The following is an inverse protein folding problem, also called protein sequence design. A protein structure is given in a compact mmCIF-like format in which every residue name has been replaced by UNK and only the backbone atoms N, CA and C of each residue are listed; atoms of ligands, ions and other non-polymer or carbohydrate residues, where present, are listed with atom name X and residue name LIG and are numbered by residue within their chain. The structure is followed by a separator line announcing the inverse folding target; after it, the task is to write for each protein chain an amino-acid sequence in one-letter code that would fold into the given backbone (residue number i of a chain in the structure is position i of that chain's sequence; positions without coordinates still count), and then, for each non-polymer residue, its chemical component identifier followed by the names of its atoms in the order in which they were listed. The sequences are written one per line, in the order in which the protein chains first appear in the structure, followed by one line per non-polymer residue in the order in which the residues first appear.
data_IF_455841991138
#
_entry.id   IF_455841991138
#
_cell.length_a   1.000
_cell.length_b   1.000
_cell.length_c   1.000
_cell.angle_alpha   90.00
_cell.angle_beta   90.00
_cell.angle_gamma   90.00
#
_symmetry.space_group_name_H-M   'P 1'
#
loop_
_entity.id
_entity.type
_entity.pdbx_description
1 polymer ?
#
# COMPACT_ATOMS: atom_id res chain seq x y z
N UNK A 1 -0.39 9.64 -29.11
CA UNK A 1 0.85 9.52 -29.01
C UNK A 1 1.66 10.48 -29.14
N UNK A 2 1.70 11.40 -30.48
CA UNK A 2 2.33 12.67 -30.68
C UNK A 2 1.93 13.79 -29.39
N UNK A 3 0.92 13.74 -28.77
CA UNK A 3 0.64 14.68 -27.65
C UNK A 3 1.89 14.71 -26.37
N UNK A 4 1.59 13.49 -26.17
CA UNK A 4 2.38 12.69 -24.66
C UNK A 4 3.91 12.95 -24.74
N UNK A 5 4.78 12.43 -25.79
CA UNK A 5 6.05 13.09 -26.44
C UNK A 5 6.13 14.55 -26.23
N UNK A 6 5.26 14.99 -26.90
CA UNK A 6 5.49 16.83 -27.23
C UNK A 6 5.70 17.04 -25.69
N UNK A 7 4.48 16.88 -24.55
CA UNK A 7 4.22 17.37 -23.21
C UNK A 7 5.33 16.69 -22.33
N UNK A 8 6.16 15.38 -22.64
CA UNK A 8 7.32 15.19 -21.99
C UNK A 8 8.19 16.02 -21.99
N UNK A 9 8.46 16.44 -24.13
CA UNK A 9 9.84 17.50 -24.37
C UNK A 9 9.71 19.01 -24.24
N UNK A 10 8.45 18.97 -24.00
CA UNK A 10 8.35 20.64 -23.78
C UNK A 10 8.51 20.90 -22.20
N UNK A 11 8.36 20.16 -20.86
CA UNK A 11 7.94 20.08 -19.94
C UNK A 11 6.76 20.20 -19.16
N UNK A 12 5.78 20.04 -19.94
CA UNK A 12 3.99 20.52 -19.66
C UNK A 12 4.05 19.38 -18.54
N UNK A 13 4.17 18.22 -18.57
CA UNK A 13 4.22 17.08 -17.26
C UNK A 13 4.87 17.73 -16.25
N UNK A 14 6.14 17.94 -16.34
CA UNK A 14 6.67 18.71 -14.74
C UNK A 14 5.96 19.49 -14.31
N UNK A 15 5.33 20.69 -15.05
CA UNK A 15 4.34 21.90 -14.47
C UNK A 15 3.72 21.15 -14.15
N UNK A 16 2.72 19.85 -14.62
CA UNK A 16 1.34 19.41 -14.10
C UNK A 16 1.80 18.63 -13.03
N UNK A 17 3.11 18.52 -12.60
CA UNK A 17 3.32 17.70 -11.37
C UNK A 17 3.82 18.78 -10.10
N UNK A 18 4.12 19.46 -10.73
CA UNK A 18 4.55 20.92 -9.34
C UNK A 18 3.05 21.47 -9.26
N UNK A 19 2.01 21.57 -10.42
CA UNK A 19 0.64 21.86 -9.92
C UNK A 19 0.11 21.08 -8.87
N UNK A 20 0.30 19.57 -9.19
CA UNK A 20 -0.63 18.82 -8.21
C UNK A 20 0.10 19.00 -6.59
N UNK A 21 1.32 18.34 -6.77
CA UNK A 21 2.56 19.05 -5.57
C UNK A 21 1.80 20.38 -4.37
N UNK A 22 1.57 21.13 -5.59
CA UNK A 22 1.20 22.51 -4.99
C UNK A 22 -0.21 22.38 -4.48
N UNK A 23 -1.25 22.12 -5.21
CA UNK A 23 -2.71 21.75 -4.82
C UNK A 23 -2.79 20.46 -4.17
N UNK A 24 -1.55 19.76 -3.31
CA UNK A 24 -1.67 18.72 -2.44
C UNK A 24 -1.65 19.48 -0.86
N UNK A 25 -0.63 20.49 -1.11
CA UNK A 25 -0.94 21.20 0.07
C UNK A 25 -2.53 22.26 0.84
N UNK A 26 -3.49 22.08 0.44
CA UNK A 26 -4.98 22.22 0.39
C UNK A 26 -4.77 20.86 1.42
N UNK A 27 -4.49 19.96 1.38
CA UNK A 27 -4.91 18.70 2.89
C UNK A 27 -4.17 19.03 4.66
N UNK A 28 -3.22 20.00 4.19
CA UNK A 28 -2.51 20.66 4.80
C UNK A 28 -2.83 22.37 5.81
N UNK A 29 -2.72 22.95 4.65
CA UNK A 29 -2.83 24.55 5.37
C UNK A 29 -4.51 24.78 5.20
N UNK A 30 -5.59 23.60 4.01
CA UNK A 30 -6.69 24.23 4.75
C UNK A 30 -7.33 23.16 5.37
N UNK A 31 -6.61 22.66 6.11
CA UNK A 31 -6.98 21.44 7.33
C UNK A 31 -7.99 22.48 8.40
N UNK A 32 -9.18 21.67 9.02
CA UNK A 32 -9.80 22.68 9.74
C UNK A 32 -9.88 21.67 10.80
N UNK A 33 -9.14 20.34 10.91
CA UNK A 33 -8.98 19.64 12.25
C UNK A 33 -8.09 20.03 13.26
N UNK A 34 -6.89 20.56 12.57
CA UNK A 34 -5.72 21.15 13.64
C UNK A 34 -5.74 22.52 13.91
N UNK A 35 -4.92 23.25 14.23
CA UNK A 35 -4.75 24.76 14.83
C UNK A 35 -3.34 24.77 14.03
N UNK A 36 -3.65 26.25 13.04
CA UNK A 36 -2.50 26.27 12.27
C UNK A 36 -1.13 26.62 13.16
N UNK A 37 -1.27 27.00 14.08
CA UNK A 37 0.02 27.17 15.36
C UNK A 37 0.46 26.04 15.72
N UNK A 38 -0.03 24.79 15.34
CA UNK A 38 -0.22 23.75 16.58
C UNK A 38 1.29 23.07 15.93
N UNK A 39 2.06 22.07 16.81
CA UNK A 39 3.06 21.43 15.86
C UNK A 39 2.59 20.33 15.54
N UNK A 40 1.12 19.32 15.38
CA UNK A 40 0.42 18.69 14.60
C UNK A 40 0.47 19.22 13.09
N UNK A 41 -0.20 20.57 13.34
CA UNK A 41 -0.33 21.10 11.80
C UNK A 41 1.36 21.57 11.21
N UNK A 42 2.29 21.55 11.81
CA UNK A 42 3.95 21.64 11.54
C UNK A 42 4.55 20.00 10.82
N UNK A 43 3.73 19.39 11.41
CA UNK A 43 4.32 17.24 11.19
C UNK A 43 3.34 17.68 9.81
N UNK A 44 2.09 18.43 9.14
CA UNK A 44 1.46 18.32 7.82
C UNK A 44 2.48 18.23 7.13
N UNK A 45 3.72 19.23 6.72
CA UNK A 45 4.82 19.22 5.77
C UNK A 45 5.74 17.69 5.68
N UNK A 46 5.71 16.94 6.61
CA UNK A 46 6.42 15.74 6.42
C UNK A 46 5.41 14.50 5.94
N UNK A 47 4.14 14.96 6.37
CA UNK A 47 3.10 13.72 5.75
C UNK A 47 3.48 14.42 4.37
N UNK A 48 3.29 15.66 3.51
CA UNK A 48 2.82 16.00 2.61
C UNK A 48 4.20 15.12 1.96
N UNK A 49 5.12 15.73 2.21
CA UNK A 49 6.73 14.61 1.87
C UNK A 49 6.81 13.11 1.42
N UNK A 50 5.98 12.59 2.12
CA UNK A 50 6.28 11.36 2.85
C UNK A 50 5.13 10.66 1.44
N UNK A 51 3.56 11.34 1.35
CA UNK A 51 2.94 11.18 0.78
C UNK A 51 3.29 11.47 -0.74
N UNK A 52 4.46 12.46 -0.74
CA UNK A 52 4.62 12.38 -2.48
C UNK A 52 5.72 11.41 -2.57
N UNK A 53 6.96 10.79 -1.60
CA UNK A 53 7.37 9.70 -1.99
C UNK A 53 6.89 8.56 -2.17
N UNK A 54 5.27 7.78 -1.49
CA UNK A 54 4.79 7.09 -1.57
C UNK A 54 4.65 6.99 -2.62
N UNK A 55 4.08 7.79 -3.57
CA UNK A 55 3.38 8.17 -4.31
C UNK A 55 4.29 8.22 -5.55
N UNK A 56 5.22 8.82 -6.14
CA UNK A 56 7.11 8.35 -6.25
C UNK A 56 6.90 7.46 -6.83
N UNK A 57 7.15 6.10 -5.69
CA UNK A 57 7.59 5.20 -5.41
C UNK A 57 6.67 4.15 -6.37
N UNK A 58 5.66 4.09 -5.87
CA UNK A 58 4.35 3.41 -6.51
C UNK A 58 4.25 3.67 -8.08
N UNK A 59 3.66 5.01 -8.00
CA UNK A 59 3.29 4.70 -9.59
C UNK A 59 4.53 5.60 -10.29
N UNK A 60 5.60 5.69 -10.40
CA UNK A 60 7.26 5.86 -11.17
C UNK A 60 8.05 4.92 -11.20
N UNK A 61 8.04 4.10 -9.86
CA UNK A 61 9.22 3.25 -9.71
C UNK A 61 8.52 1.51 -9.59
N UNK A 62 7.84 1.34 -9.30
CA UNK A 62 6.93 0.01 -9.23
C UNK A 62 5.80 -0.01 -9.70
N UNK A 63 5.57 0.37 -11.38
CA UNK A 63 4.84 0.42 -12.19
C UNK A 63 5.39 -0.07 -13.98
N UNK A 64 5.82 -1.57 -13.43
CA UNK A 64 6.44 -1.72 -14.42
C UNK A 64 5.74 -3.03 -14.75
N UNK A 65 4.82 -3.28 -15.66
CA UNK A 65 4.49 -4.89 -15.32
C UNK A 65 4.89 -5.88 -16.25
N UNK A 66 5.55 -5.39 -17.14
CA UNK A 66 6.34 -6.13 -18.30
C UNK A 66 8.18 -6.51 -17.43
N UNK A 67 8.32 -5.98 -16.34
CA UNK A 67 9.87 -5.96 -15.64
C UNK A 67 9.29 -5.59 -14.14
N UNK A 68 8.59 -6.70 -13.50
CA UNK A 68 8.14 -6.28 -12.29
C UNK A 68 8.99 -6.85 -11.42
N UNK A 69 8.85 -5.90 -10.32
CA UNK A 69 10.07 -6.23 -9.00
C UNK A 69 8.94 -5.56 -7.83
N UNK A 70 9.18 -6.27 -6.53
CA UNK A 70 9.24 -6.04 -5.27
C UNK A 70 10.02 -5.07 -4.75
N UNK A 71 9.19 -3.76 -4.20
CA UNK A 71 9.68 -2.81 -3.12
C UNK A 71 8.97 -2.47 -2.57
N UNK A 72 9.32 -1.98 -1.22
CA UNK A 72 8.10 -1.25 -0.28
C UNK A 72 7.05 0.04 -0.61
N UNK A 73 5.68 -0.42 -0.54
CA UNK A 73 5.03 1.20 -1.06
C UNK A 73 5.02 1.57 0.49
N UNK A 74 4.96 1.04 1.71
CA UNK A 74 5.19 2.04 2.66
C UNK A 74 6.37 1.32 3.53
N UNK A 75 6.88 2.26 4.23
CA UNK A 75 7.82 2.40 5.39
C UNK A 75 8.01 3.61 6.08
N UNK A 76 8.61 3.20 7.30
CA UNK A 76 9.13 4.36 8.21
C UNK A 76 9.73 5.65 7.63
N UNK A 77 10.17 5.48 6.73
CA UNK A 77 10.54 6.94 5.97
C UNK A 77 9.50 7.58 5.05
N UNK A 78 8.47 6.73 4.63
CA UNK A 78 7.50 7.51 3.50
C UNK A 78 5.85 6.70 4.34
N UNK A 79 5.75 6.96 5.78
CA UNK A 79 4.39 6.53 6.13
C UNK A 79 3.04 6.69 5.90
N UNK A 80 1.84 6.32 5.01
CA UNK A 80 0.71 6.53 4.90
C UNK A 80 -0.32 5.69 5.10
N UNK A 81 -1.85 5.94 5.22
CA UNK A 81 -2.78 4.96 4.95
C UNK A 81 -2.81 4.11 6.30
N UNK A 82 -2.48 4.80 7.49
CA UNK A 82 -2.18 3.74 8.92
C UNK A 82 -1.31 2.36 8.51
N UNK A 83 -0.19 2.74 7.86
CA UNK A 83 0.68 1.33 7.60
C UNK A 83 1.16 0.40 9.24
N UNK A 84 1.29 -0.65 9.14
CA UNK A 84 1.16 -0.98 10.56
C UNK A 84 2.64 -1.21 10.98
N UNK A 85 3.19 -0.91 12.10
CA UNK A 85 4.92 -0.80 12.51
C UNK A 85 5.01 -2.36 12.48
N UNK A 86 3.98 -3.30 12.42
CA UNK A 86 4.35 -4.76 12.65
C UNK A 86 3.98 -5.42 11.35
N UNK A 87 3.81 -4.21 10.51
CA UNK A 87 3.55 -4.79 8.75
C UNK A 87 4.99 -4.32 7.76
N UNK A 88 5.36 -5.50 7.39
CA UNK A 88 5.88 -5.63 5.72
C UNK A 88 5.08 -5.80 4.63
N UNK A 89 4.91 -4.85 4.03
CA UNK A 89 4.36 -4.37 2.91
C UNK A 89 5.15 -4.01 1.56
N UNK A 90 5.05 -5.40 0.65
CA UNK A 90 5.41 -5.00 -0.85
C UNK A 90 4.98 -4.82 -2.09
N UNK A 91 5.12 -4.30 -3.41
CA UNK A 91 4.52 -4.45 -4.58
C UNK A 91 4.63 -4.04 -5.43
N UNK A 92 4.28 -4.67 -6.69
CA UNK A 92 4.83 -4.92 -7.67
C UNK A 92 3.47 -4.51 -9.22
N UNK A 93 3.58 -3.64 -9.68
CA UNK A 93 2.64 -3.84 -10.87
C UNK A 93 2.43 -4.90 -11.70
N UNK A 94 1.72 -5.74 -12.27
CA UNK A 94 1.26 -6.94 -13.19
C UNK A 94 0.14 -6.83 -14.35
N UNK A 95 -0.14 -7.21 -15.00
CA UNK A 95 -0.89 -7.32 -15.88
C UNK A 95 -2.06 -8.40 -15.84
N UNK A 96 -3.18 -8.32 -16.00
CA UNK A 96 -4.27 -9.45 -15.73
C UNK A 96 -4.37 -10.50 -17.37
N UNK A 97 -4.01 -10.16 -17.95
CA UNK A 97 -3.55 -11.23 -18.98
C UNK A 97 -2.31 -11.28 -19.10
N UNK A 98 -1.49 -11.56 -18.29
CA UNK A 98 -0.48 -11.55 -18.47
C UNK A 98 0.64 -13.43 -17.22
N UNK A 99 0.73 -14.12 -17.49
CA UNK A 99 1.93 -14.67 -16.29
C UNK A 99 2.68 -14.61 -15.72
N UNK A 100 2.95 -14.67 -14.37
CA UNK A 100 4.05 -14.40 -13.24
C UNK A 100 4.39 -15.35 -12.62
N UNK A 101 5.33 -15.29 -12.28
CA UNK A 101 6.35 -16.64 -10.73
C UNK A 101 6.86 -15.48 -10.09
N UNK A 102 5.92 -15.58 -8.72
CA UNK A 102 6.67 -15.50 -7.29
C UNK A 102 7.18 -16.48 -7.08
N UNK A 103 8.61 -16.25 -6.75
CA UNK A 103 9.53 -17.36 -5.93
C UNK A 103 10.64 -16.96 -5.07
N UNK A 104 10.97 -17.76 -3.75
CA UNK A 104 12.15 -17.24 -2.93
C UNK A 104 11.85 -18.00 -1.57
N UNK A 105 11.87 -17.75 -0.61
CA UNK A 105 11.75 -18.21 0.70
C UNK A 105 10.62 -17.41 1.02
N UNK A 106 9.75 -18.11 2.08
CA UNK A 106 8.26 -17.47 2.63
C UNK A 106 9.18 -16.76 4.07
N UNK A 107 10.35 -17.15 4.46
CA UNK A 107 10.21 -17.09 5.82
C UNK A 107 9.21 -17.48 6.76
N UNK A 108 9.11 -17.00 7.94
CA UNK A 108 8.65 -16.85 9.01
C UNK A 108 7.70 -16.11 10.19
N UNK A 109 7.60 -15.15 9.18
CA UNK A 109 6.47 -14.11 9.14
C UNK A 109 5.01 -14.89 9.71
N UNK A 110 4.35 -14.05 11.19
CA UNK A 110 3.38 -14.67 11.89
C UNK A 110 2.19 -14.53 11.07
N UNK A 111 1.99 -13.56 10.26
CA UNK A 111 0.58 -13.46 9.05
C UNK A 111 1.75 -13.13 7.89
N UNK A 112 1.04 -13.93 6.63
CA UNK A 112 1.85 -13.45 5.41
C UNK A 112 0.34 -13.76 4.29
N UNK A 113 0.16 -12.52 3.33
CA UNK A 113 -0.84 -12.77 2.31
C UNK A 113 0.04 -12.39 1.08
N UNK A 114 -0.62 -12.69 0.00
CA UNK A 114 -0.28 -11.99 -1.33
C UNK A 114 -2.01 -12.23 -2.04
N UNK A 115 -1.85 -10.63 -2.41
CA UNK A 115 -3.24 -9.76 -2.52
C UNK A 115 -3.21 -9.60 -4.05
N UNK A 116 -3.90 -9.70 -4.95
CA UNK A 116 -4.43 -9.15 -6.45
C UNK A 116 -5.04 -8.25 -6.17
N UNK A 117 -4.84 -6.89 -6.69
CA UNK A 117 -5.65 -5.66 -7.09
C UNK A 117 -5.97 -5.30 -7.97
N UNK A 118 -7.22 -4.39 -8.19
CA UNK A 118 -7.50 -3.85 -9.60
C UNK A 118 -8.42 -2.65 -8.97
N UNK A 119 -8.50 -1.47 -9.82
CA UNK A 119 -7.20 -0.98 -10.14
C UNK A 119 -5.88 -0.33 -9.06
N UNK A 120 -5.26 0.08 -9.94
CA UNK A 120 -4.03 0.97 -8.92
C UNK A 120 -4.25 1.81 -7.28
N UNK A 121 -3.52 1.84 -6.52
CA UNK A 121 -3.91 2.44 -5.60
C UNK A 121 -4.53 4.35 -5.51
N UNK A 122 -3.56 4.22 -6.36
CA UNK A 122 -4.05 5.91 -7.35
C UNK A 122 -5.39 6.16 -8.05
N UNK A 123 -6.42 4.98 -7.86
CA UNK A 123 -7.15 4.98 -8.15
C UNK A 123 -8.39 5.18 -7.08
N UNK A 124 -8.18 5.14 -5.91
CA UNK A 124 -9.14 5.30 -4.88
C UNK A 124 -9.95 5.87 -5.26
N UNK A 125 -11.59 6.00 -4.73
CA UNK A 125 -11.72 4.79 -3.85
C UNK A 125 -12.16 3.22 -5.11
N UNK A 126 -11.46 3.47 -5.79
CA UNK A 126 -11.88 2.21 -6.43
C UNK A 126 -10.77 1.08 -6.25
N UNK A 127 -9.87 0.77 -5.84
CA UNK A 127 -8.70 -0.35 -5.30
C UNK A 127 -9.64 -0.87 -4.96
N UNK A 128 -9.91 -2.07 -5.81
CA UNK A 128 -10.50 -3.24 -4.90
C UNK A 128 -9.25 -4.91 -4.96
N UNK A 129 -9.40 -6.10 -3.82
CA UNK A 129 -9.20 -6.76 -3.92
C UNK A 129 -10.02 -7.85 -4.70
N UNK A 130 -8.88 -8.58 -6.04
CA UNK A 130 -9.40 -9.08 -7.13
C UNK A 130 -9.24 -10.61 -6.52
N UNK A 131 -7.94 -10.89 -5.75
CA UNK A 131 -7.65 -11.85 -5.76
C UNK A 131 -6.95 -12.82 -4.36
N UNK A 132 -6.73 -13.52 -3.72
CA UNK A 132 -5.71 -13.75 -2.36
C UNK A 132 -5.01 -15.13 -2.48
N UNK A 133 -3.98 -15.52 -2.33
CA UNK A 133 -3.65 -15.92 -1.38
C UNK A 133 -3.05 -16.44 0.01
N UNK A 134 -3.67 -16.66 1.16
CA UNK A 134 -3.45 -16.39 2.31
C UNK A 134 -2.77 -17.48 2.95
N UNK A 135 -2.47 -17.13 4.32
CA UNK A 135 -1.03 -17.69 5.11
C UNK A 135 -1.47 -19.13 5.27
N UNK A 136 -2.66 -19.20 5.12
CA UNK A 136 -2.80 -20.89 5.11
C UNK A 136 -3.25 -22.02 4.19
N UNK A 137 -2.92 -20.83 3.05
CA UNK A 137 -3.25 -21.94 1.64
C UNK A 137 -1.78 -22.19 0.71
N UNK A 138 -0.84 -21.19 1.52
CA UNK A 138 0.73 -21.74 0.55
C UNK A 138 1.41 -22.63 1.49
N UNK A 139 1.69 -23.16 0.23
CA UNK A 139 2.41 -24.42 0.58
C UNK A 139 4.25 -24.26 0.13
N UNK A 140 4.64 -24.31 1.37
CA UNK A 140 6.30 -24.13 1.06
C UNK A 140 7.09 -25.87 1.13
N UNK A 141 8.32 -25.78 0.25
CA UNK A 141 9.36 -26.96 0.10
C UNK A 141 9.76 -27.01 1.92
N UNK A 142 10.34 -28.47 2.10
CA UNK A 142 10.81 -28.43 3.73
C UNK A 142 11.38 -27.10 3.83
N UNK A 143 12.78 -26.63 2.45
CA UNK A 143 13.92 -25.37 3.38
C UNK A 143 12.70 -24.18 3.51
N UNK A 144 11.85 -23.98 3.42
CA UNK A 144 10.91 -22.90 3.31
C UNK A 144 10.54 -22.16 1.90
N UNK A 145 11.65 -22.88 0.57
CA UNK A 145 11.30 -22.08 -0.48
C UNK A 145 9.68 -22.22 -1.10
N UNK A 146 9.60 -21.18 -1.50
CA UNK A 146 7.84 -20.87 -2.07
C UNK A 146 7.82 -20.86 -3.97
N UNK A 147 7.44 -21.39 -4.54
CA UNK A 147 6.84 -20.76 -5.63
C UNK A 147 5.16 -20.76 -5.86
N UNK A 148 4.89 -19.46 -6.55
CA UNK A 148 3.51 -19.12 -6.64
C UNK A 148 3.12 -18.31 -8.09
N UNK A 149 2.47 -18.79 -8.62
CA UNK A 149 1.88 -18.64 -10.05
C UNK A 149 0.97 -17.60 -9.85
N UNK A 150 0.84 -16.67 -11.00
CA UNK A 150 0.08 -15.51 -11.13
C UNK A 150 -0.41 -15.74 -12.69
N UNK A 151 -1.90 -16.33 -12.89
CA UNK A 151 -2.15 -16.05 -14.66
C UNK A 151 -3.75 -16.28 -14.77
N UNK A 152 -4.12 -15.75 -15.55
CA UNK A 152 -5.39 -15.90 -15.93
C UNK A 152 -6.10 -17.22 -15.95
N UNK A 153 -5.17 -18.25 -16.59
CA UNK A 153 -5.52 -19.47 -16.34
C UNK A 153 -5.29 -20.10 -15.75
N UNK A 154 -5.56 -21.59 -15.57
CA UNK A 154 -4.78 -22.26 -14.42
C UNK A 154 -3.64 -23.04 -14.69
N UNK A 155 -2.62 -22.88 -13.98
CA UNK A 155 -1.04 -23.71 -14.35
C UNK A 155 -1.69 -25.52 -14.57
N UNK A 156 -0.14 -25.92 -15.51
CA UNK A 156 -0.67 -27.69 -15.31
C UNK A 156 -0.98 -27.80 -13.66
N UNK A 157 -1.93 -29.28 -13.25
CA UNK A 157 -1.81 -29.76 -12.29
C UNK A 157 -0.91 -29.89 -11.16
N UNK A 158 0.41 -29.94 -11.40
CA UNK A 158 1.51 -29.99 -10.55
C UNK A 158 1.34 -29.06 -9.85
N UNK A 159 1.35 -27.61 -10.07
CA UNK A 159 1.73 -26.70 -9.74
C UNK A 159 0.09 -25.89 -9.13
N UNK A 160 -0.99 -26.15 -8.98
CA UNK A 160 -2.31 -25.62 -9.16
C UNK A 160 -2.53 -25.08 -7.05
N UNK A 161 -1.35 -25.50 -6.24
CA UNK A 161 -1.15 -25.47 -5.26
C UNK A 161 -1.19 -23.76 -4.60
N UNK A 162 -0.03 -23.18 -5.25
CA UNK A 162 -0.04 -22.06 -4.99
C UNK A 162 0.04 -20.97 -5.91
N UNK A 163 -1.27 -21.08 -6.38
CA UNK A 163 -1.84 -20.62 -7.42
C UNK A 163 -2.89 -19.24 -7.83
N UNK A 164 -2.84 -18.11 -8.11
CA UNK A 164 -3.85 -17.53 -7.93
C UNK A 164 -4.17 -16.78 -9.52
N UNK A 165 -5.63 -16.66 -9.55
CA UNK A 165 -6.20 -16.68 -10.84
C UNK A 165 -6.22 -15.01 -10.91
N UNK A 166 -5.57 -14.48 -12.10
CA UNK A 166 -5.75 -13.31 -12.22
C UNK A 166 -7.09 -12.78 -13.40
N UNK A 167 -7.46 -12.01 -12.39
CA UNK A 167 -8.87 -11.23 -13.22
C UNK A 167 -8.06 -10.18 -14.77
N UNK A 168 -8.84 -10.23 -15.73
CA UNK A 168 -8.60 -9.20 -16.64
C UNK A 168 -7.98 -8.27 -16.30
N UNK A 169 -8.47 -7.70 -15.68
CA UNK A 169 -8.18 -6.34 -15.05
C UNK A 169 -7.21 -5.88 -13.83
N UNK A 170 -6.70 -6.91 -13.65
CA UNK A 170 -5.58 -7.27 -12.54
C UNK A 170 -4.48 -6.11 -12.53
N UNK A 171 -3.75 -5.31 -12.01
CA UNK A 171 -3.51 -4.25 -12.16
C UNK A 171 -1.60 -4.28 -10.80
N UNK A 172 -2.11 -4.83 -9.84
CA UNK A 172 -0.93 -5.02 -8.92
C UNK A 172 -1.20 -6.15 -7.89
N UNK A 173 -0.14 -6.95 -7.88
CA UNK A 173 -0.18 -7.53 -6.49
C UNK A 173 0.87 -6.91 -5.50
N UNK A 174 0.36 -7.50 -3.91
CA UNK A 174 1.00 -6.67 -3.08
C UNK A 174 0.91 -7.89 -2.09
N UNK A 175 2.04 -7.82 -1.73
CA UNK A 175 2.67 -8.76 -0.60
C UNK A 175 2.58 -8.31 0.66
N UNK A 176 1.61 -8.59 2.03
CA UNK A 176 1.70 -8.30 3.39
C UNK A 176 2.22 -9.20 4.38
N UNK A 177 3.03 -8.79 5.39
CA UNK A 177 3.68 -9.75 6.31
C UNK A 177 3.83 -9.18 7.50
N UNK A 178 3.12 -10.09 8.70
CA UNK A 178 2.92 -9.41 9.80
C UNK A 178 3.85 -9.88 10.67
N UNK A 179 4.24 -9.51 11.71
CA UNK A 179 5.27 -9.97 12.90
C UNK A 179 4.88 -10.03 13.90
N UNK A 180 5.19 -10.89 14.98
CA UNK A 180 4.80 -10.59 16.55
C UNK A 180 6.23 -10.40 17.55
N UNK A 181 6.80 -11.40 16.61
CA UNK A 181 8.16 -11.88 17.16
C UNK A 181 9.63 -10.94 16.06
N UNK A 182 9.76 -9.47 15.83
CA UNK A 182 10.50 -9.27 15.01
C UNK A 182 12.12 -9.70 15.19
N UNK A 183 12.35 -10.10 16.58
CA UNK A 183 13.57 -11.22 16.61
C UNK A 183 14.05 -12.00 16.28
N UNK A 184 13.08 -13.07 16.32
CA UNK A 184 13.19 -14.55 15.84
C UNK A 184 12.53 -14.58 14.92
N UNK A 185 11.15 -13.66 13.74
CA UNK A 185 10.70 -14.31 12.63
C UNK A 185 11.90 -13.91 11.65
N UNK A 186 11.28 -14.35 10.42
CA UNK A 186 12.06 -13.91 9.55
C UNK A 186 11.10 -13.66 8.27
N UNK A 187 12.09 -12.40 7.44
CA UNK A 187 10.59 -11.86 6.35
C UNK A 187 10.60 -12.59 5.42
N UNK A 188 9.83 -12.55 4.77
CA UNK A 188 9.74 -13.03 3.32
C UNK A 188 11.27 -12.67 2.33
N UNK A 189 11.87 -13.37 1.45
CA UNK A 189 12.73 -12.76 0.36
C UNK A 189 12.57 -13.87 -0.94
N UNK A 190 11.02 -12.63 -1.63
CA UNK A 190 10.28 -12.98 -3.08
C UNK A 190 10.93 -11.79 -3.59
N UNK A 191 11.24 -12.88 -5.34
CA UNK A 191 11.56 -11.75 -6.22
C UNK A 191 10.22 -12.74 -7.12
N UNK A 192 9.71 -12.06 -8.43
CA UNK A 192 8.27 -11.46 -9.23
C UNK A 192 9.46 -11.29 -10.42
N UNK A 193 8.43 -12.64 -11.52
CA UNK A 193 9.14 -12.38 -12.83
C UNK A 193 7.93 -12.52 -13.71
N UNK A 194 7.80 -11.98 -14.65
CA UNK A 194 7.29 -12.01 -15.89
C UNK A 194 7.59 -13.41 -16.81
N UNK A 195 6.58 -14.39 -16.72
CA UNK A 195 6.81 -15.53 -17.59
C UNK A 195 6.79 -15.03 -19.30
N UNK A 196 8.59 -15.88 -19.78
CA UNK A 196 8.31 -15.38 -21.00
C UNK A 196 8.79 -13.77 -21.59
N UNK A 197 9.67 -13.12 -20.56
CA UNK A 197 10.24 -11.87 -20.60
C UNK A 197 11.48 -12.05 -21.30
N UNK A 198 12.25 -11.12 -22.33
CA UNK A 198 13.19 -10.79 -22.07
C UNK A 198 13.84 -10.16 -21.64
N UNK A 199 15.33 -10.87 -21.08
CA UNK A 199 16.32 -9.92 -20.46
C UNK A 199 17.77 -9.34 -21.33
N UNK A 200 18.45 -8.26 -21.49
CA UNK A 200 17.84 -7.30 -20.36
C UNK A 200 16.53 -6.73 -20.89
N UNK A 201 15.94 -5.76 -19.98
CA UNK A 201 14.76 -4.98 -20.57
C UNK A 201 14.97 -4.01 -21.19
N UNK A 202 14.69 -3.56 -22.38
CA UNK A 202 14.65 -2.49 -23.35
C UNK A 202 14.68 -0.74 -22.08
N UNK A 203 14.88 0.08 -22.65
CA UNK A 203 14.50 1.28 -22.07
C UNK A 203 13.25 1.68 -22.28
N UNK A 204 13.03 2.19 -20.94
CA UNK A 204 11.45 2.40 -20.89
C UNK A 204 11.22 3.75 -21.95
N UNK A 205 9.76 3.65 -22.85
CA UNK A 205 9.08 4.30 -23.81
C UNK A 205 8.86 5.43 -23.37
N UNK A 206 9.14 6.61 -23.60
CA UNK A 206 8.58 8.24 -23.06
C UNK A 206 7.25 8.40 -22.94
N UNK A 207 6.29 7.47 -23.53
CA UNK A 207 5.01 7.78 -23.08
C UNK A 207 4.24 6.68 -22.42
N UNK A 208 5.26 6.05 -21.86
CA UNK A 208 5.04 5.15 -19.90
C UNK A 208 5.44 5.93 -19.28
N UNK A 209 6.54 6.96 -19.31
CA UNK A 209 6.93 8.12 -18.35
C UNK A 209 6.31 8.77 -18.19
N UNK A 210 5.00 9.00 -19.14
CA UNK A 210 4.16 10.01 -19.34
C UNK A 210 2.72 9.59 -18.18
N UNK A 211 2.41 8.57 -18.68
CA UNK A 211 1.34 7.83 -18.35
C UNK A 211 1.79 7.23 -16.27
N UNK A 212 3.26 7.37 -16.18
CA UNK A 212 3.60 6.62 -14.25
C UNK A 212 3.43 8.22 -14.23
N UNK A 213 4.00 9.82 -14.88
CA UNK A 213 3.45 10.84 -14.20
C UNK A 213 2.02 11.08 -13.96
N UNK A 214 1.34 11.05 -14.76
CA UNK A 214 -0.11 11.08 -14.83
C UNK A 214 -0.77 10.49 -13.63
N UNK A 215 -0.37 9.16 -13.60
CA UNK A 215 -0.93 8.87 -12.19
C UNK A 215 -0.46 9.07 -11.04
N UNK A 216 0.94 9.48 -10.87
CA UNK A 216 1.34 10.61 -9.93
C UNK A 216 0.70 11.61 -9.36
N UNK A 217 0.52 12.39 -10.44
CA UNK A 217 -0.66 13.34 -10.11
C UNK A 217 -1.49 13.04 -9.89
N UNK A 218 -2.71 11.97 -10.16
CA UNK A 218 -3.79 11.12 -9.86
C UNK A 218 -3.66 11.10 -8.50
N UNK A 219 -2.43 10.39 -7.66
CA UNK A 219 -2.47 9.65 -6.24
C UNK A 219 -2.44 11.38 -5.52
N UNK A 220 -1.88 12.66 -6.00
CA UNK A 220 -1.50 14.01 -5.09
C UNK A 220 -3.01 14.52 -5.18
N UNK A 221 -3.61 14.54 -6.26
CA UNK A 221 -5.21 15.08 -6.26
C UNK A 221 -6.38 13.91 -5.93
N UNK A 222 -6.47 12.84 -6.39
CA UNK A 222 -7.62 12.54 -6.25
C UNK A 222 -7.91 11.73 -5.46
N UNK A 223 -6.72 10.95 -5.22
CA UNK A 223 -6.53 9.78 -3.82
C UNK A 223 -6.12 10.36 -2.27
N UNK A 224 -5.44 11.31 -2.62
CA UNK A 224 -5.23 12.65 -1.64
C UNK A 224 -6.49 13.33 -1.04
N UNK A 225 -7.14 13.72 -1.74
CA UNK A 225 -8.56 14.10 -0.92
C UNK A 225 -9.26 12.78 -0.79
N UNK A 226 -9.64 11.84 -0.99
CA UNK A 226 -10.38 10.81 -1.08
C UNK A 226 -9.83 10.11 0.73
N UNK A 227 -8.72 9.89 1.04
CA UNK A 227 -7.76 9.51 1.88
C UNK A 227 -8.18 10.35 2.95
N UNK A 228 -7.71 12.06 2.68
CA UNK A 228 -8.03 12.86 3.60
C UNK A 228 -9.43 13.18 3.64
N UNK A 229 -10.78 12.82 3.26
CA UNK A 229 -12.08 12.36 4.05
C UNK A 229 -12.11 11.46 4.67
N UNK A 230 -11.65 10.13 4.39
CA UNK A 230 -11.80 8.96 5.13
C UNK A 230 -11.50 9.57 6.79
N UNK A 231 -10.61 10.04 6.44
CA UNK A 231 -9.61 10.30 8.07
C UNK A 231 -10.28 11.26 8.82
N UNK A 232 -11.18 12.36 7.77
CA UNK A 232 -11.97 13.16 8.66
C UNK A 232 -12.94 12.29 9.31
N UNK A 233 -14.02 11.64 8.29
CA UNK A 233 -15.05 10.85 8.67
C UNK A 233 -14.92 10.46 9.95
N UNK A 234 -13.26 9.32 10.03
CA UNK A 234 -13.10 8.77 11.72
C UNK A 234 -12.86 9.69 12.99
N UNK A 235 -12.32 10.86 12.27
CA UNK A 235 -12.30 12.22 13.38
C UNK A 235 -13.38 12.74 14.20
N UNK A 236 -15.01 12.60 13.41
CA UNK A 236 -15.82 12.99 14.28
C UNK A 236 -16.34 13.21 15.40
N UNK A 237 -16.47 12.21 15.55
CA UNK A 237 -16.53 11.50 17.20
C UNK A 237 -14.75 10.83 17.78
N UNK A 238 -14.58 12.01 18.69
CA UNK A 238 -12.86 11.96 18.92
C UNK A 238 -13.15 10.55 20.09
N UNK A 239 -12.49 10.32 20.40
CA UNK A 239 -12.30 9.22 21.76
C UNK A 239 -13.50 8.10 21.80
N UNK A 240 -13.63 7.74 20.30
CA UNK A 240 -14.57 6.39 20.30
C UNK A 240 -13.60 5.50 18.76
N UNK A 241 -14.29 4.22 19.08
CA UNK A 241 -13.43 3.01 17.83
C UNK A 241 -14.52 2.72 16.94
N UNK A 242 -14.80 3.00 15.63
CA UNK A 242 -15.92 2.26 14.91
C UNK A 242 -15.03 1.08 14.10
N UNK A 243 -15.62 -0.01 14.53
CA UNK A 243 -15.11 -0.97 13.82
C UNK A 243 -16.39 -1.15 12.46
N UNK A 244 -15.34 -1.26 11.41
CA UNK A 244 -16.03 -1.69 9.78
C UNK A 244 -15.99 -3.00 9.77
N UNK A 245 -17.36 -3.51 8.68
CA UNK A 245 -17.62 -4.56 8.37
C UNK A 245 -16.18 -5.43 7.39
N UNK A 246 -15.83 -6.26 7.78
CA UNK A 246 -14.37 -6.54 6.85
C UNK A 246 -14.78 -6.89 5.58
N UNK A 247 -15.87 -7.12 4.75
CA UNK A 247 -15.97 -7.06 3.46
C UNK A 247 -15.23 -5.26 3.34
N UNK A 248 -15.27 -4.49 4.06
CA UNK A 248 -14.89 -3.03 3.63
C UNK A 248 -13.37 -2.92 3.49
N UNK A 249 -12.74 -4.12 3.94
CA UNK A 249 -10.78 -4.13 3.87
C UNK A 249 -10.70 -4.38 2.63
N UNK A 250 -11.83 -5.27 1.43
CA UNK A 250 -11.47 -5.38 0.39
C UNK A 250 -10.98 -3.43 -0.82
N UNK A 251 -11.48 -3.09 0.07
CA UNK A 251 -11.58 -1.49 -0.94
C UNK A 251 -9.83 -0.86 -0.16
N UNK A 252 -9.03 -1.89 -0.06
CA UNK A 252 -7.58 -1.13 0.38
C UNK A 252 -7.12 -1.72 1.78
N UNK A 253 -7.61 -2.27 2.17
CA UNK A 253 -7.03 -2.88 3.69
C UNK A 253 -6.99 -4.27 3.63
N UNK A 254 -5.93 -5.46 4.43
CA UNK A 254 -5.45 -6.51 4.14
C UNK A 254 -7.04 -7.27 4.48
N UNK A 255 -7.63 -7.91 3.50
CA UNK A 255 -9.02 -8.77 3.01
C UNK A 255 -9.40 -9.52 3.95
N UNK A 256 -10.38 -9.05 4.76
CA UNK A 256 -10.32 -10.41 5.59
C UNK A 256 -10.07 -9.67 7.70
N UNK A 257 -9.55 -8.43 7.84
CA UNK A 257 -9.43 -7.61 8.34
C UNK A 257 -10.22 -7.27 8.63
N UNK A 258 -10.93 -7.05 10.46
CA UNK A 258 -11.99 -5.99 10.99
C UNK A 258 -10.85 -4.94 11.18
N UNK A 259 -11.14 -3.71 10.59
CA UNK A 259 -10.29 -2.60 11.41
C UNK A 259 -11.43 -1.81 12.29
N UNK A 260 -10.53 -1.40 13.16
CA UNK A 260 -11.50 -0.54 14.16
C UNK A 260 -10.78 0.55 13.86
N UNK A 261 -11.42 1.54 13.90
CA UNK A 261 -10.72 2.93 13.54
C UNK A 261 -11.59 4.32 14.04
N UNK A 262 -10.85 5.21 14.74
CA UNK A 262 -11.56 6.34 15.60
C UNK A 262 -10.28 7.25 15.69
N UNK A 263 -10.58 8.68 16.34
CA UNK A 263 -9.63 9.58 16.65
C UNK A 263 -9.78 9.65 18.30
N UNK A 264 -8.20 10.09 19.34
CA UNK A 264 -8.20 10.35 20.61
C UNK A 264 -8.24 11.56 20.68
N UNK A 265 -8.29 12.47 21.67
CA UNK A 265 -8.56 13.70 22.33
C UNK A 265 -8.49 13.51 23.35
N UNK A 266 -7.18 14.01 23.99
CA UNK A 266 -7.01 13.95 25.53
C UNK A 266 -5.71 15.37 25.74
N UNK A 267 -6.47 15.76 27.35
CA UNK A 267 -5.38 17.05 27.62
C UNK A 267 -3.98 16.40 28.15
N UNK A 268 -3.07 17.44 28.11
CA UNK A 268 -1.39 17.37 28.49
C UNK A 268 -1.42 16.25 29.83
N UNK A 269 -2.19 16.46 30.82
CA UNK A 269 -2.27 15.71 31.92
C UNK A 269 -3.33 14.56 31.78
N UNK A 270 -3.60 13.93 30.95
CA UNK A 270 -4.66 13.33 31.04
C UNK A 270 -3.86 12.01 29.96
N UNK A 271 -4.88 10.49 30.29
CA UNK A 271 -4.32 9.59 29.79
C UNK A 271 -5.48 8.76 29.19
N UNK A 272 -5.71 8.27 28.01
CA UNK A 272 -6.95 7.58 27.47
C UNK A 272 -6.30 6.13 28.04
N UNK A 273 -7.66 5.60 28.24
CA UNK A 273 -6.98 4.01 28.64
C UNK A 273 -8.19 3.13 27.44
N UNK A 274 -7.04 1.88 26.74
CA UNK A 274 -8.25 1.62 25.89
C UNK A 274 -7.98 0.24 26.91
N UNK A 275 -9.45 -0.30 27.02
CA UNK A 275 -9.73 -1.78 27.14
C UNK A 275 -10.06 -2.75 26.17
N UNK A 276 -9.23 -3.92 26.18
CA UNK A 276 -9.84 -4.82 25.40
C UNK A 276 -9.89 -5.97 25.75
N UNK A 277 -10.37 -6.77 25.67
CA UNK A 277 -10.79 -8.59 25.35
C UNK A 277 -10.34 -8.83 23.97
N UNK A 278 -8.55 -9.41 24.11
CA UNK A 278 -8.26 -9.66 22.64
C UNK A 278 -9.03 -10.65 21.56
N UNK A 279 -9.28 -10.60 20.76
CA UNK A 279 -9.86 -11.59 19.86
C UNK A 279 -9.61 -12.90 19.88
N UNK A 280 -10.11 -14.06 19.84
CA UNK A 280 -9.59 -15.07 19.09
C UNK A 280 -9.45 -15.15 17.75
N UNK A 281 -8.54 -14.89 17.58
CA UNK A 281 -8.04 -14.96 15.59
C UNK A 281 -6.76 -14.87 15.74
N UNK A 282 -6.20 -15.42 14.69
CA UNK A 282 -4.61 -15.55 14.11
C UNK A 282 -3.84 -14.11 14.44
N UNK A 283 -3.98 -12.70 13.81
CA UNK A 283 -3.52 -11.62 14.17
C UNK A 283 -4.40 -10.71 14.60
N UNK A 284 -3.99 -10.33 15.37
CA UNK A 284 -4.77 -8.76 16.15
C UNK A 284 -3.47 -7.53 16.36
N UNK A 285 -3.99 -6.77 16.42
CA UNK A 285 -2.72 -5.80 17.19
C UNK A 285 -3.68 -4.15 17.23
N UNK A 286 -2.94 -3.54 17.97
CA UNK A 286 -3.26 -1.62 17.63
C UNK A 286 -2.34 -0.72 17.58
N UNK A 287 -2.39 -0.03 16.93
CA UNK A 287 -1.65 1.07 17.08
C UNK A 287 -2.00 2.93 17.32
N UNK A 288 -1.22 3.58 17.36
CA UNK A 288 -1.43 5.11 17.42
C UNK A 288 -0.88 5.69 15.77
N UNK A 289 -2.16 6.48 15.44
CA UNK A 289 -1.45 7.23 13.53
C UNK A 289 -1.71 8.95 14.07
N UNK A 290 -0.47 9.26 13.47
CA UNK A 290 -1.06 10.97 13.29
C UNK A 290 -2.20 11.32 13.01
N UNK A 291 -2.51 12.77 13.11
CA UNK A 291 -3.92 13.15 12.55
C UNK A 291 -4.00 13.11 10.93
N UNK A 292 -3.11 12.96 10.16
CA UNK A 292 -2.56 12.21 9.00
C UNK A 292 -2.44 11.30 8.38
N UNK A 293 -2.93 9.89 9.47
CA UNK A 293 -2.86 8.69 9.51
C UNK A 293 -1.53 8.07 8.86
N UNK A 294 -0.51 8.73 9.20
CA UNK A 294 1.04 7.87 9.69
C UNK A 294 0.90 7.58 10.53
N UNK A 295 1.98 6.01 11.07
CA UNK A 295 1.90 5.37 11.86
C UNK A 295 3.11 6.39 12.76
N UNK A 296 2.87 6.63 14.24
CA UNK A 296 3.60 6.89 15.06
C UNK A 296 5.23 6.52 15.15
N UNK A 297 5.91 7.05 15.49
CA UNK A 297 7.17 7.04 15.41
C UNK A 297 8.21 5.98 16.07
N UNK A 298 7.71 4.55 15.83
CA UNK A 298 7.34 3.12 16.38
C UNK A 298 9.11 2.85 16.78
N UNK A 299 10.06 3.24 15.88
CA UNK A 299 11.34 3.05 16.03
C UNK A 299 12.13 3.57 16.78
N UNK A 300 11.60 4.90 17.15
CA UNK A 300 12.25 5.83 18.43
C UNK A 300 11.32 5.83 19.42
N UNK A 301 10.41 5.49 19.71
CA UNK A 301 9.76 6.10 20.29
C UNK A 301 8.41 4.09 20.29
N UNK A 302 8.63 3.57 21.52
CA UNK A 302 7.64 2.96 21.56
C UNK A 302 6.25 2.94 21.12
N UNK A 303 5.64 2.62 20.41
CA UNK A 303 4.02 2.35 20.34
C UNK A 303 3.43 1.33 20.69
#
# INVERSE_FOLDING_TARGET
MENKLERLRNGDIFEDLIHAWKRLGRLVYNDKATNPESLERATGLLYMTRYLTAGATLAMELNDPEYPYFDRWADRSYSWGIDSPDGLYSFACIRGDSTYRIFGNRGTAHQFDIEIHSPHFANAPNYVRTGNLGFVDIQTEPDGSVEIILSPEPPPDDNKHNWIQLAPDAESVCVRQFFYDWENEQKAELSIEKVDAQYPPPPEKPEVIVDKAELLIKWLDEAGTFWDEVIRIFMKEPNTVTFLNPKESDWGGHGGLSYGMGSIEIGQNEAALLEVTPPDCHFWGFQLGSIYWESMDWWRRQS
#
